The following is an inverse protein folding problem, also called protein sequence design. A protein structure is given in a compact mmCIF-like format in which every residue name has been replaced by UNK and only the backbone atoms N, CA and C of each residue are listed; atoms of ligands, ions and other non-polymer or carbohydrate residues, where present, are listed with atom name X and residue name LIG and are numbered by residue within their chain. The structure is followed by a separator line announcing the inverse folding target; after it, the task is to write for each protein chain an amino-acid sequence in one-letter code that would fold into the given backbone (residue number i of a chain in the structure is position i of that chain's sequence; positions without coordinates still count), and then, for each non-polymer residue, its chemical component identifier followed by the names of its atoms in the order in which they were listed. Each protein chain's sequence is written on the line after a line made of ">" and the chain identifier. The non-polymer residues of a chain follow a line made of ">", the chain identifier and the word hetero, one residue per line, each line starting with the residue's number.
data_IF_923748299620
#
_entry.id   IF_923748299620
#
_cell.length_a   1.000
_cell.length_b   1.000
_cell.length_c   1.000
_cell.angle_alpha   90.00
_cell.angle_beta   90.00
_cell.angle_gamma   90.00
#
_symmetry.space_group_name_H-M   'P 1'
#
loop_
_entity.id
_entity.type
_entity.pdbx_description
1 polymer ?
#
# COMPACT_ATOMS: atom_id res chain seq x y z
N UNK A 1 8.07 -23.52 -6.80
CA UNK A 1 9.07 -23.68 -5.37
C UNK A 1 9.81 -21.94 -5.21
N UNK A 2 9.48 -20.91 -5.06
CA UNK A 2 10.58 -19.74 -4.51
C UNK A 2 9.62 -18.87 -4.39
N UNK A 3 8.64 -19.18 -3.06
CA UNK A 3 8.08 -18.25 -2.45
C UNK A 3 9.41 -17.45 -1.12
N UNK A 4 10.55 -16.63 -2.14
CA UNK A 4 10.94 -15.95 -1.18
C UNK A 4 9.97 -13.83 -1.30
N UNK A 5 8.57 -14.47 0.03
CA UNK A 5 8.48 -13.35 0.45
C UNK A 5 9.78 -12.84 1.91
N UNK A 6 9.72 -12.04 1.68
CA UNK A 6 10.49 -11.67 2.59
C UNK A 6 9.65 -11.10 3.92
N UNK A 7 9.35 -11.93 4.63
CA UNK A 7 8.69 -12.14 6.00
C UNK A 7 9.76 -11.09 6.96
N UNK A 8 9.42 -10.48 7.77
CA UNK A 8 10.76 -9.48 8.76
C UNK A 8 12.04 -8.73 7.80
N UNK A 9 11.75 -7.53 7.83
CA UNK A 9 12.74 -7.00 8.27
C UNK A 9 11.85 -5.50 7.63
N UNK A 10 11.22 -4.62 8.03
CA UNK A 10 10.91 -3.40 7.83
C UNK A 10 11.25 -2.66 9.47
N UNK A 11 12.47 -2.86 9.32
CA UNK A 11 13.27 -1.79 10.37
C UNK A 11 12.87 -0.49 10.03
N UNK A 12 12.22 -0.01 11.32
CA UNK A 12 12.17 1.34 11.02
C UNK A 12 13.02 2.32 10.80
N UNK A 13 14.12 2.70 10.07
CA UNK A 13 15.04 3.43 9.79
C UNK A 13 14.82 3.81 8.82
N UNK A 14 14.44 4.84 8.55
CA UNK A 14 14.45 6.29 7.44
C UNK A 14 15.72 6.74 8.38
N UNK A 15 17.05 6.91 8.10
CA UNK A 15 17.97 6.76 8.79
C UNK A 15 18.25 8.48 8.40
N UNK A 16 17.65 9.08 9.29
CA UNK A 16 17.89 10.54 9.30
C UNK A 16 19.87 11.03 8.92
N UNK A 17 19.92 10.61 8.03
CA UNK A 17 21.52 11.50 7.26
C UNK A 17 20.80 12.72 7.21
N UNK A 18 21.60 13.31 8.35
CA UNK A 18 21.70 14.63 8.94
C UNK A 18 22.68 15.27 7.91
N UNK A 19 22.25 15.89 6.53
CA UNK A 19 22.96 16.27 5.78
C UNK A 19 23.00 18.33 6.15
N UNK A 20 24.59 18.31 6.51
CA UNK A 20 24.46 19.44 7.31
C UNK A 20 25.10 20.38 5.66
N UNK A 21 23.69 21.20 5.38
CA UNK A 21 23.49 22.32 4.52
C UNK A 21 24.04 23.29 4.97
N UNK A 22 25.28 23.68 4.33
CA UNK A 22 25.51 25.31 4.05
C UNK A 22 25.02 26.49 4.01
N UNK A 23 25.41 27.09 4.91
CA UNK A 23 24.59 28.46 5.15
C UNK A 23 24.86 29.49 4.38
N UNK A 24 23.88 29.40 3.24
CA UNK A 24 24.11 30.77 2.42
C UNK A 24 22.82 31.22 2.10
N UNK A 25 22.88 32.74 2.64
CA UNK A 25 21.88 33.69 1.54
C UNK A 25 20.73 32.99 2.16
N UNK A 26 19.97 33.57 3.11
CA UNK A 26 18.49 33.94 3.51
C UNK A 26 17.66 34.89 2.81
N UNK A 27 17.42 34.97 1.11
CA UNK A 27 16.24 35.47 0.83
C UNK A 27 14.89 35.10 1.44
N UNK A 28 14.18 35.96 2.07
CA UNK A 28 12.55 35.47 2.50
C UNK A 28 12.08 34.74 1.24
N UNK A 29 12.22 33.48 1.28
CA UNK A 29 11.35 32.66 0.58
C UNK A 29 10.08 32.21 0.89
N UNK A 30 8.95 32.88 0.17
CA UNK A 30 7.23 32.71 0.16
C UNK A 30 7.64 31.12 1.11
N UNK A 31 6.46 31.34 1.51
CA UNK A 31 5.93 29.53 2.73
C UNK A 31 5.66 28.74 1.42
N UNK A 32 5.45 29.19 0.38
CA UNK A 32 5.24 28.11 -0.50
C UNK A 32 6.63 27.40 -1.53
N UNK A 33 7.19 28.28 -1.75
CA UNK A 33 8.37 28.00 -2.43
C UNK A 33 9.49 26.85 -1.43
N UNK A 34 9.39 26.89 -0.15
CA UNK A 34 10.10 26.46 0.52
C UNK A 34 9.51 25.20 1.08
N UNK A 35 7.53 25.06 0.72
CA UNK A 35 7.46 23.63 0.30
C UNK A 35 7.44 22.85 -0.86
N UNK A 36 7.62 23.71 -1.49
CA UNK A 36 8.32 22.98 -3.31
C UNK A 36 9.39 22.57 -3.22
N UNK A 37 10.56 23.32 -2.78
CA UNK A 37 11.65 23.06 -2.31
C UNK A 37 11.75 21.70 -1.84
N UNK A 38 11.05 21.30 -0.42
CA UNK A 38 11.09 19.98 0.51
C UNK A 38 10.74 19.20 -0.54
N UNK A 39 9.77 19.79 -0.91
CA UNK A 39 9.17 17.65 -2.37
C UNK A 39 9.70 17.95 -3.45
N UNK A 40 10.46 18.31 -3.77
CA UNK A 40 11.53 18.60 -4.83
C UNK A 40 12.93 17.42 -4.24
N UNK A 41 12.85 17.40 -2.49
CA UNK A 41 13.75 16.71 -2.28
C UNK A 41 14.05 15.19 -2.86
N UNK A 42 15.04 14.01 -2.69
CA UNK A 42 14.91 13.03 -3.35
C UNK A 42 14.52 12.28 -1.73
N UNK A 43 15.40 12.59 -0.62
CA UNK A 43 14.37 12.55 0.78
C UNK A 43 13.13 12.12 0.74
N UNK A 44 12.36 13.93 0.60
CA UNK A 44 10.66 13.69 0.20
C UNK A 44 10.01 12.98 -0.55
N UNK A 45 11.12 12.33 -1.68
CA UNK A 45 9.64 11.68 -2.88
C UNK A 45 10.03 10.43 -2.57
N UNK A 46 11.28 9.71 -2.04
CA UNK A 46 11.59 8.45 -1.79
C UNK A 46 10.82 8.39 -0.35
N UNK A 47 10.55 8.78 0.68
CA UNK A 47 9.63 8.70 2.00
C UNK A 47 8.03 8.40 1.86
N UNK A 48 7.70 9.96 0.63
CA UNK A 48 6.15 9.49 -0.03
C UNK A 48 6.36 8.08 -0.59
N UNK A 49 6.79 7.52 -1.44
CA UNK A 49 6.78 6.16 -2.33
C UNK A 49 6.56 5.13 -1.64
N UNK A 50 7.85 5.01 -0.77
CA UNK A 50 7.76 4.34 0.46
C UNK A 50 6.41 4.06 1.33
N UNK A 51 6.31 4.93 1.66
CA UNK A 51 4.47 5.00 2.75
C UNK A 51 3.59 4.78 1.47
N UNK A 52 3.69 4.86 0.27
CA UNK A 52 2.49 4.49 -1.05
C UNK A 52 2.37 3.14 -0.81
N UNK A 53 3.91 2.81 -1.23
CA UNK A 53 4.16 1.00 -0.77
C UNK A 53 3.36 0.79 -0.23
N UNK A 54 3.55 0.91 1.00
CA UNK A 54 2.80 0.71 2.67
C UNK A 54 1.76 0.03 2.51
N UNK A 55 0.60 1.34 1.81
CA UNK A 55 -0.69 1.48 1.93
C UNK A 55 -1.21 0.68 1.08
N UNK A 56 -0.94 0.11 -0.32
CA UNK A 56 -0.95 -0.28 -1.54
C UNK A 56 -0.86 -1.83 -1.24
N UNK A 57 0.54 -2.32 0.05
CA UNK A 57 0.36 -3.59 0.53
C UNK A 57 -0.38 -4.34 1.50
N UNK A 58 -0.84 -2.99 2.25
CA UNK A 58 -2.07 -3.49 3.39
C UNK A 58 -3.27 -3.41 2.76
N UNK A 59 -3.67 -3.24 1.19
CA UNK A 59 -4.80 -2.87 0.56
C UNK A 59 -4.52 -4.25 -0.13
N UNK A 60 -3.63 -4.92 -0.65
CA UNK A 60 -3.39 -6.36 -1.43
C UNK A 60 -3.54 -7.43 -0.34
N UNK A 61 -2.74 -7.33 1.13
CA UNK A 61 -3.19 -8.59 2.12
C UNK A 61 -4.89 -8.48 2.19
N UNK A 62 -5.50 -7.33 2.70
CA UNK A 62 -6.98 -7.56 2.68
C UNK A 62 -8.15 -8.09 1.29
N UNK A 63 -7.08 -7.59 0.53
CA UNK A 63 -7.75 -8.34 -0.76
C UNK A 63 -7.88 -9.91 -1.01
N UNK A 64 -5.99 -10.72 -0.52
CA UNK A 64 -5.88 -11.81 -0.64
C UNK A 64 -7.20 -12.55 0.70
N UNK A 65 -7.01 -12.03 1.73
CA UNK A 65 -7.55 -12.54 2.90
C UNK A 65 -9.13 -12.36 2.45
N UNK A 66 -9.89 -11.84 1.80
CA UNK A 66 -11.06 -11.88 1.43
C UNK A 66 -11.36 -12.87 0.05
N UNK A 67 -9.99 -13.09 -0.70
CA UNK A 67 -10.01 -14.32 -1.48
C UNK A 67 -10.34 -15.20 -1.30
N UNK A 68 -9.65 -15.70 -0.07
CA UNK A 68 -9.21 -16.77 0.62
C UNK A 68 -10.88 -17.15 1.18
N UNK A 69 -11.78 -16.39 1.23
CA UNK A 69 -13.44 -16.46 2.18
C UNK A 69 -14.09 -16.98 0.60
N UNK A 70 -14.05 -16.72 -0.47
CA UNK A 70 -14.34 -16.92 -1.91
C UNK A 70 -14.58 -18.34 -2.62
N UNK A 71 -15.60 -18.70 -2.34
CA UNK A 71 -15.53 -20.42 -2.79
C UNK A 71 -15.52 -20.50 -4.55
N UNK A 72 -14.18 -21.08 -4.94
CA UNK A 72 -14.06 -21.28 -6.19
C UNK A 72 -13.69 -23.03 -7.06
N UNK A 73 -13.85 -23.26 -7.65
CA UNK A 73 -13.22 -24.12 -8.46
C UNK A 73 -12.30 -24.03 -9.44
N UNK A 74 -11.44 -24.49 -9.32
CA UNK A 74 -10.43 -25.00 -8.42
C UNK A 74 -9.77 -23.94 -7.37
N UNK A 75 -9.83 -24.69 -6.22
CA UNK A 75 -9.47 -23.20 -4.99
C UNK A 75 -8.13 -22.48 -5.59
N UNK A 76 -7.30 -22.80 -6.22
CA UNK A 76 -6.15 -22.20 -6.64
C UNK A 76 -6.75 -21.05 -8.27
N UNK A 77 -8.11 -21.24 -8.27
CA UNK A 77 -8.01 -20.26 -9.37
C UNK A 77 -7.89 -18.45 -8.92
N UNK A 78 -7.18 -18.43 -10.19
CA UNK A 78 -6.31 -16.72 -10.07
C UNK A 78 -7.72 -15.74 -10.73
N UNK A 79 -7.92 -14.87 -9.42
CA UNK A 79 -9.45 -13.79 -9.71
C UNK A 79 -8.29 -12.46 -9.65
N UNK A 80 -9.14 -12.25 -10.74
CA UNK A 80 -8.68 -10.20 -10.64
C UNK A 80 -9.22 -9.73 -9.64
N UNK A 81 -8.92 -8.60 -9.01
CA UNK A 81 -9.60 -7.88 -8.65
C UNK A 81 -11.43 -7.60 -8.48
N UNK A 82 -11.27 -7.54 -9.86
CA UNK A 82 -13.04 -6.78 -10.29
C UNK A 82 -13.53 -8.45 -10.07
N UNK A 83 -13.27 -9.45 -10.10
CA UNK A 83 -14.10 -10.85 -9.94
C UNK A 83 -14.05 -10.69 -8.89
N UNK A 84 -12.87 -10.70 -7.75
CA UNK A 84 -13.23 -10.82 -6.20
C UNK A 84 -14.28 -10.27 -5.39
N UNK A 85 -14.38 -9.20 -5.95
CA UNK A 85 -15.67 -7.73 -5.84
C UNK A 85 -17.16 -8.48 -6.18
N UNK A 86 -17.08 -9.01 -7.39
CA UNK A 86 -18.26 -9.14 -7.92
C UNK A 86 -19.00 -10.87 -7.32
N UNK A 87 -17.91 -11.59 -6.79
CA UNK A 87 -17.61 -13.04 -6.16
C UNK A 87 -18.03 -13.20 -5.06
N UNK A 88 -17.81 -11.77 -4.46
CA UNK A 88 -17.97 -11.51 -2.78
C UNK A 88 -19.66 -11.11 -2.78
N UNK A 89 -19.71 -10.01 -3.52
CA UNK A 89 -21.63 -9.85 -3.26
C UNK A 89 -22.47 -10.72 -3.55
N UNK A 90 -21.71 -11.18 -4.56
CA UNK A 90 -23.01 -12.95 -4.62
C UNK A 90 -22.93 -13.99 -3.76
N UNK A 91 -21.75 -14.40 -3.30
CA UNK A 91 -21.84 -15.00 -2.23
C UNK A 91 -22.29 -14.60 -1.05
N UNK A 92 -22.16 -12.99 -0.39
CA UNK A 92 -22.93 -12.71 0.31
C UNK A 92 -24.20 -12.87 0.03
N UNK A 93 -25.07 -12.68 -0.89
CA UNK A 93 -26.47 -11.79 -1.65
C UNK A 93 -27.05 -13.86 -1.25
N UNK A 94 -26.06 -15.14 -1.53
CA UNK A 94 -26.92 -16.31 -1.70
C UNK A 94 -26.58 -16.62 0.07
N UNK A 95 -25.18 -16.51 0.70
CA UNK A 95 -25.69 -16.77 2.17
C UNK A 95 -26.61 -16.51 3.06
N UNK A 96 -26.87 -15.33 2.88
CA UNK A 96 -28.62 -14.46 3.19
C UNK A 96 -29.56 -15.62 2.53
N UNK A 97 -29.59 -15.35 1.68
CA UNK A 97 -30.51 -16.25 0.79
C UNK A 97 -31.05 -17.78 1.68
N UNK A 98 -29.77 -18.69 1.55
CA UNK A 98 -29.49 -19.66 2.79
C UNK A 98 -30.63 -20.00 4.06
N UNK A 99 -29.99 -18.65 4.77
CA UNK A 99 -30.47 -18.48 5.89
C UNK A 99 -32.12 -17.85 6.27
N UNK A 100 -32.10 -17.28 5.01
CA UNK A 100 -33.50 -16.79 5.27
C UNK A 100 -34.81 -17.80 5.25
N UNK A 101 -34.07 -19.17 4.51
CA UNK A 101 -34.94 -20.27 4.38
C UNK A 101 -34.90 -21.55 5.43
#
# INVERSE_FOLDING_TARGET
>A
MALLVPVVSVTLDCSVSRDRSSSGEMGSLSREERRRRRRATQKYRTAHATRERIRVEAFNVAFSDLRKLLPTLPPDKKLSKIEILKLAICYIAYLNHVLDV
#
